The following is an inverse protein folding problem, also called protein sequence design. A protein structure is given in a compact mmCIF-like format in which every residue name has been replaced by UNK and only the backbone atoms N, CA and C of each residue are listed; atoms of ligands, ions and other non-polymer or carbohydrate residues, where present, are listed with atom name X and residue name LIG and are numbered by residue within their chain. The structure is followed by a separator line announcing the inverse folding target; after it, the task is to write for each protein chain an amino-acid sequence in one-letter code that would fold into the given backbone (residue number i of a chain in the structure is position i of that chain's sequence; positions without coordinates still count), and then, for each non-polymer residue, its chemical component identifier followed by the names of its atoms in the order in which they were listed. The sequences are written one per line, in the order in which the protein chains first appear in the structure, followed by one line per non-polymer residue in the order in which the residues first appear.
data_IF_401506827390
#
_entry.id   IF_401506827390
#
_cell.length_a   1.000
_cell.length_b   1.000
_cell.length_c   1.000
_cell.angle_alpha   90.00
_cell.angle_beta   90.00
_cell.angle_gamma   90.00
#
_symmetry.space_group_name_H-M   'P 1'
#
loop_
_entity.id
_entity.type
_entity.pdbx_description
1 polymer ?
#
# COMPACT_ATOMS: atom_id res chain seq x y z
N UNK A 1 16.05 9.79 -10.71
CA UNK A 1 15.03 9.38 -9.81
C UNK A 1 15.62 8.01 -9.82
N UNK A 2 14.98 7.35 -9.01
CA UNK A 2 15.18 6.17 -8.74
C UNK A 2 13.84 5.47 -9.54
N UNK A 3 13.87 4.31 -10.13
CA UNK A 3 12.82 3.81 -10.98
C UNK A 3 12.13 3.54 -9.81
N UNK A 4 10.61 3.18 -9.88
CA UNK A 4 9.72 2.73 -8.96
C UNK A 4 9.96 1.08 -9.26
N UNK A 5 10.17 0.70 -7.39
CA UNK A 5 10.75 -0.53 -7.07
C UNK A 5 9.31 -1.28 -7.59
N UNK A 6 9.22 -2.71 -8.16
CA UNK A 6 8.16 -3.06 -8.86
C UNK A 6 7.28 -3.86 -7.62
N UNK A 7 7.73 -3.42 -6.70
CA UNK A 7 7.31 -4.20 -5.30
C UNK A 7 7.28 -2.99 -4.08
N UNK A 8 6.64 -3.33 -2.88
CA UNK A 8 6.83 -2.59 -1.56
C UNK A 8 5.97 -1.01 -1.90
N UNK A 9 6.34 -0.26 -1.11
CA UNK A 9 5.22 1.33 -1.12
C UNK A 9 5.58 2.74 -1.31
N UNK A 10 6.23 2.16 -2.84
CA UNK A 10 6.58 3.11 -4.05
C UNK A 10 5.19 3.56 -4.71
N UNK A 11 4.89 4.58 -4.66
CA UNK A 11 5.91 6.01 -4.65
C UNK A 11 5.78 7.00 -3.72
N UNK A 12 4.60 6.89 -2.81
CA UNK A 12 4.29 7.57 -1.67
C UNK A 12 4.18 6.77 -0.77
N UNK A 13 5.73 5.81 -0.28
CA UNK A 13 5.48 5.34 1.25
C UNK A 13 7.00 4.96 0.90
N UNK A 14 7.18 4.62 3.08
CA UNK A 14 8.50 4.00 2.79
C UNK A 14 8.80 3.27 2.53
N UNK A 15 9.95 2.88 1.31
CA UNK A 15 10.58 1.63 1.47
C UNK A 15 10.87 0.69 2.06
N UNK A 16 11.48 -0.75 2.15
CA UNK A 16 12.06 -1.81 3.13
C UNK A 16 13.76 -1.06 3.17
N UNK A 17 14.12 -0.06 1.99
CA UNK A 17 15.15 0.04 1.70
C UNK A 17 15.91 0.78 2.75
N UNK A 18 17.01 1.09 3.19
CA UNK A 18 17.52 1.95 4.33
C UNK A 18 18.30 3.09 2.89
N UNK A 19 18.82 4.41 3.72
CA UNK A 19 19.56 5.12 2.70
C UNK A 19 18.50 5.80 1.51
N UNK A 20 17.11 5.60 1.52
CA UNK A 20 16.22 6.42 1.00
C UNK A 20 15.83 7.64 1.57
N UNK A 21 15.80 8.90 0.64
CA UNK A 21 15.21 9.80 1.20
C UNK A 21 13.68 10.19 1.45
N UNK A 22 13.37 10.36 2.70
CA UNK A 22 11.85 10.89 2.94
C UNK A 22 11.41 11.40 1.47
N UNK A 23 9.96 10.30 0.69
CA UNK A 23 9.44 11.03 -0.41
C UNK A 23 9.18 12.89 0.27
N UNK A 24 9.42 13.64 -0.62
CA UNK A 24 9.12 15.30 -0.68
C UNK A 24 7.35 14.70 -0.19
N UNK A 25 6.87 15.55 0.51
CA UNK A 25 5.30 16.22 1.09
C UNK A 25 4.14 15.77 -0.03
N UNK A 26 3.78 15.18 -0.30
CA UNK A 26 2.65 14.50 -1.82
C UNK A 26 2.14 15.41 -1.52
N UNK A 27 1.92 16.40 -2.75
CA UNK A 27 0.84 17.34 -3.01
C UNK A 27 -0.45 16.64 -3.85
N UNK A 28 -0.56 16.09 -1.94
CA UNK A 28 -1.97 15.83 -2.77
C UNK A 28 -2.87 16.89 -2.53
N UNK A 29 -4.31 16.74 -3.31
CA UNK A 29 -5.51 17.69 -3.49
C UNK A 29 -5.99 17.76 -2.13
N UNK A 30 -6.14 17.04 -0.86
CA UNK A 30 -6.49 16.86 0.57
C UNK A 30 -5.71 17.94 1.29
N UNK A 31 -3.93 17.58 1.31
CA UNK A 31 -3.03 18.09 1.85
C UNK A 31 -2.94 20.01 1.60
N UNK A 32 -2.71 19.94 0.05
CA UNK A 32 -2.85 21.38 -0.24
C UNK A 32 -4.29 22.40 0.28
N UNK A 33 -4.96 21.54 0.03
CA UNK A 33 -6.73 22.39 0.87
C UNK A 33 -6.52 22.29 2.01
N UNK A 34 -5.59 21.98 3.28
CA UNK A 34 -5.21 22.25 4.84
C UNK A 34 -4.59 23.09 4.83
N UNK A 35 -3.70 23.19 4.12
CA UNK A 35 -2.11 23.58 3.97
C UNK A 35 -2.31 24.96 5.10
N UNK A 36 -3.27 25.38 4.75
CA UNK A 36 -2.82 27.13 5.39
C UNK A 36 -3.89 26.97 7.07
N UNK A 37 -4.47 25.45 7.37
CA UNK A 37 -4.84 25.34 8.47
C UNK A 37 -4.11 25.22 9.55
N UNK A 38 -4.52 25.37 11.09
CA UNK A 38 -3.97 24.84 11.91
C UNK A 38 -3.42 23.59 11.71
N UNK A 39 -4.71 22.81 10.91
CA UNK A 39 -4.38 20.81 11.45
C UNK A 39 -2.91 20.83 10.16
N UNK A 40 -3.27 21.94 9.25
CA UNK A 40 -2.56 21.19 7.97
C UNK A 40 -0.80 21.90 8.56
N UNK A 41 -0.31 22.81 9.28
CA UNK A 41 1.00 23.05 9.43
C UNK A 41 0.87 22.40 10.65
N UNK A 42 0.25 21.49 11.55
CA UNK A 42 0.73 20.56 12.19
C UNK A 42 1.08 19.13 11.62
N UNK A 43 0.08 18.86 10.69
CA UNK A 43 0.87 17.86 10.23
C UNK A 43 2.09 17.95 9.13
N UNK A 44 2.42 19.07 9.11
CA UNK A 44 3.67 19.13 8.36
C UNK A 44 4.85 19.38 9.47
N UNK A 45 4.43 19.73 10.78
CA UNK A 45 5.75 19.69 11.58
C UNK A 45 5.98 18.38 12.30
N UNK A 46 4.59 17.85 12.57
CA UNK A 46 4.73 16.17 12.50
C UNK A 46 5.62 15.40 11.12
N UNK A 47 5.58 16.04 10.27
CA UNK A 47 5.67 14.76 8.87
C UNK A 47 4.66 13.86 8.58
N UNK A 48 3.21 14.03 8.79
CA UNK A 48 2.02 13.68 8.70
C UNK A 48 1.44 13.65 7.20
N UNK A 49 1.02 13.05 6.40
CA UNK A 49 0.84 13.06 5.35
C UNK A 49 -0.57 12.15 5.05
N UNK A 50 -1.37 12.55 4.13
CA UNK A 50 -2.84 11.96 3.75
C UNK A 50 -2.69 12.06 2.23
N UNK A 51 -3.17 10.95 1.69
CA UNK A 51 -3.16 10.78 0.27
C UNK A 51 -4.12 10.07 0.17
N UNK A 52 -4.64 9.48 -1.39
CA UNK A 52 -4.91 8.14 -1.87
C UNK A 52 -5.59 8.72 -3.28
N UNK A 53 -6.32 7.84 -3.95
CA UNK A 53 -7.08 7.44 -5.04
C UNK A 53 -7.92 6.66 -5.18
N UNK A 54 -8.40 6.67 -6.31
CA UNK A 54 -9.79 6.02 -6.91
C UNK A 54 -9.53 5.21 -8.25
N UNK A 55 -9.78 3.98 -7.93
CA UNK A 55 -9.53 3.31 -9.81
C UNK A 55 -10.35 2.78 -9.55
N UNK A 56 -11.21 2.62 -11.09
CA UNK A 56 -12.50 2.62 -11.57
C UNK A 56 -11.82 1.22 -12.84
N UNK A 57 -12.48 0.26 -13.21
CA UNK A 57 -11.99 -0.26 -14.33
C UNK A 57 -13.42 -0.95 -14.84
N UNK A 58 -13.18 -1.47 -16.07
CA UNK A 58 -14.27 -1.90 -17.05
C UNK A 58 -13.60 -3.03 -18.26
N UNK A 59 -14.32 -3.93 -18.36
CA UNK A 59 -13.58 -5.09 -19.68
C UNK A 59 -15.26 -5.56 -19.99
N UNK A 60 -14.18 -5.75 -21.17
CA UNK A 60 -15.22 -6.64 -22.42
C UNK A 60 -14.54 -8.31 -22.39
N UNK A 61 -15.49 -9.16 -22.23
CA UNK A 61 -15.07 -10.73 -22.29
C UNK A 61 -16.23 -11.72 -22.82
N UNK A 62 -15.57 -12.39 -23.40
CA UNK A 62 -16.69 -12.93 -24.27
C UNK A 62 -16.71 -14.61 -23.21
N UNK A 63 -16.63 -14.64 -21.80
CA UNK A 63 -16.54 -15.51 -20.89
C UNK A 63 -18.01 -15.20 -20.24
N UNK A 64 -18.34 -16.22 -19.29
CA UNK A 64 -20.13 -15.98 -18.65
C UNK A 64 -19.72 -14.91 -18.21
N UNK A 65 -21.05 -14.39 -17.56
CA UNK A 65 -21.40 -13.34 -17.28
C UNK A 65 -21.73 -13.68 -15.83
N UNK A 66 -20.39 -13.96 -14.93
CA UNK A 66 -20.66 -14.18 -13.65
C UNK A 66 -19.56 -14.07 -12.81
N UNK A 67 -20.02 -13.45 -11.45
CA UNK A 67 -18.37 -13.49 -10.62
C UNK A 67 -17.68 -14.77 -10.79
N UNK A 68 -16.38 -14.33 -10.93
CA UNK A 68 -15.50 -15.27 -10.99
C UNK A 68 -15.26 -15.78 -12.95
N UNK A 69 -16.13 -15.06 -13.37
CA UNK A 69 -16.14 -15.49 -15.18
C UNK A 69 -14.80 -16.02 -16.17
N UNK A 70 -14.04 -14.86 -15.15
CA UNK A 70 -12.92 -14.58 -15.87
C UNK A 70 -11.39 -15.02 -15.38
N UNK A 71 -11.91 -15.58 -14.00
CA UNK A 71 -10.55 -16.52 -13.06
C UNK A 71 -9.74 -16.98 -13.92
N UNK A 72 -8.45 -17.81 -13.76
CA UNK A 72 -7.87 -16.42 -12.43
C UNK A 72 -7.28 -15.46 -12.66
N UNK A 73 -7.69 -14.58 -13.78
CA UNK A 73 -7.36 -13.42 -13.69
C UNK A 73 -7.15 -12.12 -12.63
N UNK A 74 -6.17 -11.89 -12.07
CA UNK A 74 -6.21 -10.93 -10.90
C UNK A 74 -6.69 -9.34 -11.82
N UNK A 75 -7.40 -8.86 -11.34
CA UNK A 75 -8.56 -7.60 -11.50
C UNK A 75 -9.74 -7.77 -12.87
N UNK A 76 -10.32 -7.10 -13.43
CA UNK A 76 -11.50 -7.92 -13.96
C UNK A 76 -12.00 -9.01 -13.47
N UNK A 77 -12.65 -9.26 -12.45
CA UNK A 77 -13.29 -10.78 -12.44
C UNK A 77 -14.36 -11.20 -13.06
N UNK A 78 -15.41 -10.17 -12.57
CA UNK A 78 -16.60 -10.48 -13.45
C UNK A 78 -16.30 -9.63 -14.76
N UNK A 79 -16.84 -10.54 -15.81
CA UNK A 79 -17.19 -10.49 -17.51
C UNK A 79 -17.91 -8.91 -17.52
N UNK A 80 -17.58 -8.40 -18.40
CA UNK A 80 -18.09 -7.10 -19.26
C UNK A 80 -19.01 -6.16 -18.14
N UNK A 81 -18.48 -5.90 -17.30
CA UNK A 81 -18.95 -4.52 -15.85
C UNK A 81 -18.23 -3.40 -15.44
N UNK A 82 -18.39 -2.57 -15.65
CA UNK A 82 -18.14 -1.28 -14.59
C UNK A 82 -17.79 -1.74 -13.11
N UNK A 83 -16.71 -1.62 -12.93
CA UNK A 83 -16.51 -2.20 -11.49
C UNK A 83 -15.35 -1.00 -10.37
N UNK A 84 -15.61 -0.91 -9.60
CA UNK A 84 -14.91 0.29 -8.23
C UNK A 84 -13.27 -0.60 -7.84
N UNK A 85 -12.89 -0.58 -8.56
CA UNK A 85 -11.24 -1.50 -8.34
C UNK A 85 -10.90 -1.16 -7.09
N UNK A 86 -10.26 -0.05 -6.76
CA UNK A 86 -9.92 0.62 -5.64
C UNK A 86 -10.29 1.67 -5.38
N UNK A 87 -10.72 2.14 -4.27
CA UNK A 87 -10.51 3.59 -3.23
C UNK A 87 -10.12 3.48 -2.34
N UNK A 88 -8.87 4.24 -2.35
CA UNK A 88 -7.35 3.94 -1.10
C UNK A 88 -7.16 5.22 -0.44
N UNK A 89 -7.11 5.06 0.97
CA UNK A 89 -6.77 6.37 1.56
C UNK A 89 -5.46 5.92 2.18
N UNK A 90 -4.84 6.57 2.58
CA UNK A 90 -3.17 6.49 3.03
C UNK A 90 -3.29 8.03 4.40
N UNK A 91 -2.60 7.14 5.17
CA UNK A 91 -2.08 8.32 6.61
C UNK A 91 -0.69 7.84 7.11
N UNK A 92 0.02 8.31 6.77
CA UNK A 92 1.44 7.74 7.31
C UNK A 92 2.34 8.76 7.66
N UNK A 93 3.52 8.70 8.28
CA UNK A 93 5.11 9.59 8.92
C UNK A 93 5.88 8.45 8.27
N UNK A 94 6.85 9.37 7.27
CA UNK A 94 7.77 8.31 6.92
C UNK A 94 9.07 8.09 7.40
N UNK A 95 9.52 7.41 8.42
CA UNK A 95 11.23 7.83 8.80
C UNK A 95 12.08 8.23 7.63
N UNK A 96 12.60 8.54 8.21
CA UNK A 96 13.79 9.27 7.32
C UNK A 96 14.96 8.60 7.90
N UNK A 97 15.37 7.85 7.01
CA UNK A 97 16.61 6.58 6.88
C UNK A 97 17.95 7.11 6.10
N UNK A 98 18.25 8.34 5.80
CA UNK A 98 19.69 9.09 5.35
C UNK A 98 20.32 9.68 6.38
N UNK A 99 19.32 10.23 7.47
CA UNK A 99 19.97 10.97 8.43
C UNK A 99 20.83 10.04 8.80
N UNK A 100 21.90 10.00 10.39
CA UNK A 100 22.61 9.12 10.76
C UNK A 100 22.73 9.74 12.41
N UNK A 101 21.83 10.46 12.41
CA UNK A 101 22.56 11.43 14.27
C UNK A 101 21.23 10.76 15.02
N UNK A 102 20.14 10.40 14.69
CA UNK A 102 19.30 10.17 15.60
C UNK A 102 18.29 8.63 15.29
N UNK A 103 17.75 8.74 16.22
CA UNK A 103 16.59 7.12 16.33
C UNK A 103 15.24 8.43 15.66
N UNK A 104 14.49 7.72 14.51
CA UNK A 104 13.22 8.05 14.05
C UNK A 104 12.70 6.90 13.67
N UNK A 105 10.91 7.68 13.88
CA UNK A 105 9.86 6.71 13.53
C UNK A 105 8.72 6.85 12.64
N UNK A 106 7.96 5.88 12.21
CA UNK A 106 7.41 6.05 10.91
C UNK A 106 6.22 5.15 11.33
N UNK A 107 5.01 5.52 10.58
CA UNK A 107 3.72 4.55 10.45
C UNK A 107 3.17 4.81 9.26
N UNK A 108 2.02 3.38 9.63
CA UNK A 108 1.12 3.59 7.86
C UNK A 108 -0.28 3.03 8.14
N UNK A 109 -1.13 3.95 7.71
CA UNK A 109 -2.39 3.48 7.98
C UNK A 109 -3.06 3.38 6.96
N UNK A 110 -3.25 2.50 5.86
CA UNK A 110 -4.20 2.60 4.75
C UNK A 110 -5.27 1.99 4.88
N UNK A 111 -6.74 2.14 4.44
CA UNK A 111 -7.81 1.68 3.94
C UNK A 111 -7.98 1.79 2.72
N UNK A 112 -8.55 0.22 2.61
CA UNK A 112 -9.24 0.07 0.83
C UNK A 112 -10.58 -0.37 0.78
N UNK A 113 -11.14 0.10 0.08
CA UNK A 113 -12.59 -0.55 -0.31
C UNK A 113 -12.68 -0.51 -2.08
N UNK A 114 -13.05 -1.55 -2.02
CA UNK A 114 -13.46 -1.94 -3.53
C UNK A 114 -13.64 -3.75 -4.22
N UNK A 115 -13.36 -4.10 -5.37
CA UNK A 115 -13.29 -5.56 -5.72
C UNK A 115 -12.12 -5.98 -5.39
N UNK A 116 -10.54 -5.00 -5.65
CA UNK A 116 -9.41 -5.59 -4.96
C UNK A 116 -8.85 -5.98 -3.82
N UNK A 117 -10.14 -5.32 -2.66
CA UNK A 117 -9.86 -5.93 -1.43
C UNK A 117 -9.80 -7.31 -1.19
N UNK A 118 -10.63 -8.28 -2.24
CA UNK A 118 -10.14 -9.96 -2.04
C UNK A 118 -8.59 -10.10 -2.72
N UNK A 119 -7.71 -9.41 -2.76
CA UNK A 119 -6.31 -9.84 -3.46
C UNK A 119 -5.82 -9.40 -1.68
N UNK A 120 -5.98 -8.37 -1.41
CA UNK A 120 -5.37 -7.91 -0.01
C UNK A 120 -5.77 -8.82 1.39
N UNK A 121 -6.63 -9.07 1.02
CA UNK A 121 -7.76 -10.00 2.30
C UNK A 121 -6.87 -11.70 2.59
N UNK A 122 -6.41 -11.31 3.91
CA UNK A 122 -5.24 -12.89 4.40
C UNK A 122 -5.87 -13.24 5.99
N UNK A 123 -6.07 -14.48 5.87
CA UNK A 123 -6.27 -14.84 7.13
C UNK A 123 -5.46 -14.47 8.36
N UNK A 124 -5.64 -13.71 9.42
CA UNK A 124 -5.29 -13.40 10.23
C UNK A 124 -5.95 -12.17 11.03
N UNK A 125 -5.03 -11.18 11.96
CA UNK A 125 -5.38 -10.29 12.38
C UNK A 125 -5.54 -9.28 11.69
N UNK A 126 -6.68 -8.63 12.00
CA UNK A 126 -7.01 -6.94 11.07
C UNK A 126 -7.16 -7.29 9.51
N UNK A 127 -7.63 -8.81 9.26
CA UNK A 127 -8.19 -9.04 7.47
C UNK A 127 -9.59 -9.46 7.87
N UNK A 128 -9.32 -11.19 7.29
CA UNK A 128 -10.82 -11.51 6.92
C UNK A 128 -12.03 -11.34 8.11
N UNK A 129 -11.64 -10.98 9.30
CA UNK A 129 -12.19 -10.67 10.62
C UNK A 129 -13.00 -9.75 10.09
N UNK A 130 -13.17 -8.55 9.50
CA UNK A 130 -13.87 -7.09 8.45
C UNK A 130 -14.52 -7.57 7.73
N UNK A 131 -14.05 -8.38 7.00
CA UNK A 131 -15.10 -8.24 5.39
C UNK A 131 -16.19 -9.74 5.58
N UNK A 132 -17.59 -9.16 4.99
CA UNK A 132 -18.20 -10.17 4.57
C UNK A 132 -17.86 -11.02 3.65
N UNK A 133 -18.48 -12.18 3.87
CA UNK A 133 -18.11 -13.50 3.01
C UNK A 133 -18.66 -13.34 1.86
N UNK A 134 -18.14 -13.45 0.45
CA UNK A 134 -19.12 -13.48 -0.54
C UNK A 134 -19.64 -12.41 -1.35
N UNK A 135 -18.70 -10.96 -0.95
CA UNK A 135 -19.10 -9.68 -1.48
C UNK A 135 -17.93 -9.51 -2.54
N UNK A 136 -18.56 -8.67 -3.83
CA UNK A 136 -17.57 -8.47 -5.06
C UNK A 136 -17.29 -7.19 -4.62
N UNK A 137 -17.57 -6.36 -3.34
CA UNK A 137 -17.11 -4.89 -3.22
C UNK A 137 -16.49 -5.22 -1.73
N UNK A 138 -15.56 -4.83 -1.03
CA UNK A 138 -15.05 -4.90 0.59
C UNK A 138 -14.31 -4.12 0.79
N UNK A 139 -13.92 -3.79 2.19
CA UNK A 139 -13.17 -2.77 2.93
C UNK A 139 -12.05 -3.95 3.42
N UNK A 140 -10.74 -3.47 3.29
CA UNK A 140 -9.34 -3.96 3.76
C UNK A 140 -8.56 -2.66 4.77
N UNK A 141 -7.72 -2.95 5.17
CA UNK A 141 -6.84 -2.47 5.71
C UNK A 141 -5.45 -2.83 5.33
N UNK A 142 -5.33 -2.84 4.11
CA UNK A 142 -3.95 -3.76 3.50
C UNK A 142 -2.49 -3.25 4.34
N UNK A 143 -2.18 -2.12 4.88
CA UNK A 143 -1.10 -1.74 5.08
C UNK A 143 -1.49 -1.10 6.88
N UNK A 144 -1.22 -1.71 8.16
CA UNK A 144 -1.42 -1.08 9.38
C UNK A 144 0.20 -1.52 10.36
N UNK A 145 0.71 -0.71 10.15
CA UNK A 145 2.00 -0.54 11.28
C UNK A 145 2.57 0.25 11.54
N UNK A 146 3.67 -0.09 12.15
CA UNK A 146 4.92 1.33 12.87
C UNK A 146 6.27 0.77 12.24
N UNK A 147 7.08 1.74 12.17
CA UNK A 147 8.51 1.54 11.89
C UNK A 147 9.60 2.18 12.50
N UNK A 148 10.34 1.76 13.52
CA UNK A 148 11.81 2.47 14.20
C UNK A 148 13.20 2.30 13.66
N UNK A 149 13.51 3.31 13.09
CA UNK A 149 15.00 3.63 12.36
C UNK A 149 16.17 3.51 13.79
N UNK A 150 17.32 2.82 13.60
CA UNK A 150 18.17 3.15 14.60
C UNK A 150 18.98 3.10 13.23
N UNK A 151 20.09 4.51 13.43
CA UNK A 151 21.29 4.59 12.44
C UNK A 151 22.51 4.25 13.05
N UNK A 152 22.44 4.01 14.46
CA UNK A 152 23.80 3.43 14.82
C UNK A 152 23.98 1.85 14.85
N UNK A 153 23.21 1.36 14.33
CA UNK A 153 23.75 -0.19 14.03
C UNK A 153 23.87 -0.35 12.40
N UNK A 154 25.27 -0.94 12.44
CA UNK A 154 25.93 -0.77 10.92
C UNK A 154 25.86 0.20 10.13
N UNK A 155 24.99 0.38 8.98
CA UNK A 155 25.11 1.57 7.89
C UNK A 155 23.33 1.97 8.53
N UNK A 156 22.75 1.10 9.04
CA UNK A 156 21.15 1.30 9.51
C UNK A 156 19.88 0.11 9.46
N UNK A 157 19.66 0.30 10.70
CA UNK A 157 18.75 -0.88 11.02
C UNK A 157 17.33 -0.24 11.15
N UNK A 158 16.21 -0.53 10.27
CA UNK A 158 14.60 -0.58 10.71
C UNK A 158 14.24 -1.79 10.90
N UNK A 159 13.00 -1.35 11.72
CA UNK A 159 11.82 -2.32 12.73
C UNK A 159 10.57 -2.02 11.90
N UNK A 160 10.27 -2.82 11.14
CA UNK A 160 8.28 -2.60 10.94
C UNK A 160 7.35 -3.93 11.72
N UNK A 161 6.72 -3.41 12.35
CA UNK A 161 5.75 -4.51 13.08
C UNK A 161 4.67 -3.58 12.83
N UNK A 162 3.53 -5.01 12.49
CA UNK A 162 1.96 -4.51 12.13
C UNK A 162 1.60 -5.79 10.75
N UNK A 163 0.97 -5.38 10.17
CA UNK A 163 0.34 -5.80 9.07
C UNK A 163 1.14 -5.06 7.58
N UNK A 164 1.49 -5.27 6.90
CA UNK A 164 2.03 -4.59 5.62
C UNK A 164 1.85 -5.58 4.68
N UNK A 165 1.98 -5.43 2.93
CA UNK A 165 2.86 -5.80 1.87
C UNK A 165 3.51 -6.60 2.00
N UNK A 166 3.30 -7.51 0.81
CA UNK A 166 4.49 -9.01 0.95
C UNK A 166 5.97 -7.90 0.32
N UNK A 167 7.12 -8.67 0.85
CA UNK A 167 8.06 -7.71 0.38
C UNK A 167 8.76 -8.16 -0.82
N UNK A 168 8.90 -9.99 -1.22
CA UNK A 168 9.07 -10.21 -2.58
C UNK A 168 8.45 -9.98 -3.45
N UNK A 169 6.92 -9.56 -3.55
CA UNK A 169 6.24 -9.47 -4.75
C UNK A 169 7.19 -8.29 -5.71
N UNK A 170 6.65 -8.86 -7.32
CA UNK A 170 7.50 -8.32 -8.44
C UNK A 170 6.32 -7.27 -8.90
N UNK A 171 5.31 -7.76 -8.85
CA UNK A 171 4.01 -6.79 -9.12
C UNK A 171 3.42 -6.29 -8.14
N UNK A 172 2.82 -5.00 -8.13
CA UNK A 172 2.50 -4.15 -6.95
C UNK A 172 1.19 -4.88 -6.78
N UNK A 173 0.33 -4.71 -5.48
CA UNK A 173 -1.51 -4.56 -5.49
C UNK A 173 -1.85 -3.37 -5.64
N UNK A 174 -1.32 -2.32 -5.62
CA UNK A 174 -2.18 -1.41 -5.45
C UNK A 174 -1.62 -0.56 -6.78
N UNK A 175 -3.35 0.22 -7.36
CA UNK A 175 -2.65 0.18 -9.00
C UNK A 175 -1.97 1.40 -9.44
N UNK A 176 -1.80 2.75 -8.44
CA UNK A 176 -0.31 3.75 -8.97
C UNK A 176 1.14 2.95 -9.39
N UNK A 177 1.24 1.69 -8.58
CA UNK A 177 2.35 0.98 -8.47
C UNK A 177 2.62 -0.16 -9.31
N UNK A 178 2.02 -0.13 -10.76
CA UNK A 178 1.96 -0.98 -11.42
C UNK A 178 1.96 0.25 -12.85
N UNK A 179 2.44 -0.48 -13.99
CA UNK A 179 2.45 -0.21 -15.04
C UNK A 179 0.95 -0.66 -16.13
N UNK A 180 0.70 -1.79 -15.78
CA UNK A 180 -0.59 -2.31 -16.41
C UNK A 180 -1.52 -2.59 -15.34
N UNK A 181 -2.59 -2.48 -16.12
CA UNK A 181 -4.12 -2.70 -15.18
C UNK A 181 -4.52 -4.04 -14.79
N UNK A 182 -3.98 -5.17 -15.71
CA UNK A 182 -3.91 -6.81 -15.12
C UNK A 182 -2.57 -7.08 -15.01
N UNK A 183 -2.71 -8.18 -14.11
CA UNK A 183 -1.77 -8.96 -13.41
C UNK A 183 -1.60 -9.83 -14.14
N UNK A 184 -0.13 -10.82 -13.81
CA UNK A 184 -0.13 -11.94 -14.12
C UNK A 184 -0.42 -13.15 -13.47
N UNK A 185 -0.19 -14.53 -13.60
CA UNK A 185 -0.71 -15.54 -12.95
C UNK A 185 -0.50 -15.53 -11.88
N UNK A 186 1.08 -15.37 -11.79
CA UNK A 186 2.09 -15.90 -10.70
C UNK A 186 1.61 -14.38 -9.32
N UNK A 187 1.28 -13.51 -9.92
CA UNK A 187 1.05 -12.53 -9.15
C UNK A 187 -0.54 -13.18 -7.93
N UNK A 188 -1.17 -13.57 -8.95
CA UNK A 188 -2.69 -13.99 -8.27
C UNK A 188 -2.20 -15.30 -7.03
N UNK A 189 -1.30 -15.30 -7.51
CA UNK A 189 -0.69 -17.21 -6.62
C UNK A 189 0.12 -16.60 -5.27
N UNK A 190 0.82 -15.42 -5.26
CA UNK A 190 1.64 -15.05 -4.33
C UNK A 190 0.79 -14.16 -2.85
N UNK A 191 1.40 -14.35 -2.13
CA UNK A 191 1.21 -13.97 -0.72
C UNK A 191 0.77 -12.05 -0.59
N UNK A 192 0.22 -11.45 -0.47
CA UNK A 192 -0.19 -10.06 -0.82
C UNK A 192 0.05 -9.48 0.49
N UNK A 193 -0.42 -10.28 1.70
CA UNK A 193 0.01 -9.57 3.29
C UNK A 193 0.39 -10.29 4.10
N UNK A 194 0.96 -9.40 4.69
CA UNK A 194 1.90 -10.36 6.32
C UNK A 194 1.53 -9.76 7.21
N UNK A 195 1.41 -10.36 8.78
CA UNK A 195 1.27 -9.74 9.81
C UNK A 195 2.58 -10.03 10.88
N UNK A 196 3.11 -9.56 11.32
CA UNK A 196 4.84 -9.40 12.14
C UNK A 196 6.02 -8.43 12.30
N UNK A 197 6.97 -8.94 12.27
CA UNK A 197 7.89 -7.95 12.54
C UNK A 197 8.89 -8.71 10.97
N UNK A 198 9.45 -6.86 10.29
CA UNK A 198 10.26 -7.17 9.48
C UNK A 198 11.40 -6.45 9.92
N UNK A 199 12.43 -6.99 9.85
CA UNK A 199 13.51 -5.86 9.70
C UNK A 199 14.50 -5.93 8.79
N UNK A 200 15.39 -4.70 8.62
CA UNK A 200 15.68 -4.12 7.45
C UNK A 200 17.23 -4.07 7.76
N UNK A 201 18.71 -4.47 7.33
CA UNK A 201 19.95 -3.59 7.86
C UNK A 201 20.78 -3.44 6.56
N UNK A 202 21.21 -2.32 6.77
CA UNK A 202 22.31 -1.65 5.58
C UNK A 202 23.55 -2.46 6.18
N UNK A 203 24.67 -2.98 5.40
CA UNK A 203 25.82 -3.50 5.58
C UNK A 203 26.67 -2.42 5.07
#
# INVERSE_FOLDING_TARGET
SVPPMPYGDWPYGGTTAIGTSRPNAVDSPLMAAIANTSLGKWMQDAHIQVYGWVNGGFNLSTNQNQPGGNAPVGYAYTPNTVQLDQAVIYIERVPDTVQKDHLDWGFRLSALYGENYRYTNSYGVLSDQFNGRNQINGFDFPMVYGELYVPQVAEGLTFRFGRYISVPDIEAQLGPNNYTYTHSLTYTLDNYTNTGLLTSLAV
#
